data_IF_251278059361
#
_entry.id   IF_251278059361
#
_cell.length_a   1.000
_cell.length_b   1.000
_cell.length_c   1.000
_cell.angle_alpha   90.00
_cell.angle_beta   90.00
_cell.angle_gamma   90.00
#
_symmetry.space_group_name_H-M   'P 1'
#
loop_
_entity.id
_entity.type
_entity.pdbx_description
1 polymer ?
#
# COMPACT_ATOMS: atom_id res chain seq x y z
N UNK A 1 -78.91 70.78 45.67
CA UNK A 1 -77.60 70.89 46.55
C UNK A 1 -77.54 69.34 47.11
N UNK A 2 -76.34 69.10 46.55
CA UNK A 2 -74.58 70.04 47.23
C UNK A 2 -73.73 68.96 47.14
N UNK A 3 -72.57 69.24 46.34
CA UNK A 3 -71.78 68.70 46.23
C UNK A 3 -70.93 67.41 47.55
N UNK A 4 -70.22 66.90 47.52
CA UNK A 4 -68.74 66.61 47.23
C UNK A 4 -68.23 64.85 47.29
N UNK A 5 -66.92 65.10 46.24
CA UNK A 5 -65.55 64.63 46.67
C UNK A 5 -65.07 63.25 46.96
N UNK A 6 -64.24 62.35 46.34
CA UNK A 6 -62.88 61.12 46.07
C UNK A 6 -62.49 60.87 47.69
N UNK A 7 -61.74 59.99 47.79
CA UNK A 7 -60.71 59.13 47.15
C UNK A 7 -60.45 58.03 46.96
N UNK A 8 -59.56 57.57 46.40
CA UNK A 8 -58.86 56.28 46.12
C UNK A 8 -57.90 55.30 46.71
N UNK A 9 -57.88 54.22 46.44
CA UNK A 9 -56.93 53.24 46.25
C UNK A 9 -56.85 51.99 45.40
N UNK A 10 -55.61 51.76 44.99
CA UNK A 10 -54.84 51.01 44.06
C UNK A 10 -54.90 49.52 44.40
N UNK A 11 -54.71 48.27 43.14
CA UNK A 11 -54.99 47.09 43.62
C UNK A 11 -53.35 46.41 42.27
N UNK A 12 -52.98 45.59 42.76
CA UNK A 12 -51.52 45.13 42.70
C UNK A 12 -51.70 44.03 41.14
N UNK A 13 -50.79 43.95 40.52
CA UNK A 13 -50.41 43.25 39.12
C UNK A 13 -49.67 42.24 39.28
N UNK A 14 -50.47 40.82 38.95
CA UNK A 14 -49.79 39.35 38.82
C UNK A 14 -48.08 39.44 38.02
N UNK A 15 -47.01 39.46 38.73
CA UNK A 15 -45.92 39.50 38.17
C UNK A 15 -45.65 38.59 36.90
N UNK A 16 -44.86 39.34 35.76
CA UNK A 16 -44.66 38.60 34.48
C UNK A 16 -43.38 37.61 34.85
N UNK A 17 -42.76 37.43 35.58
CA UNK A 17 -41.95 36.53 35.65
C UNK A 17 -42.30 35.02 35.52
N UNK A 18 -43.08 34.08 35.75
CA UNK A 18 -43.66 32.98 35.49
C UNK A 18 -43.27 32.81 34.01
N UNK A 19 -44.12 33.31 32.82
CA UNK A 19 -44.47 33.36 31.43
C UNK A 19 -42.54 33.65 30.90
N UNK A 20 -41.82 34.28 31.50
CA UNK A 20 -40.59 34.34 30.91
C UNK A 20 -39.95 32.83 31.20
N UNK A 21 -39.65 32.24 31.64
CA UNK A 21 -39.18 30.89 32.85
C UNK A 21 -39.65 29.88 32.10
N UNK A 22 -40.55 29.52 31.14
CA UNK A 22 -40.90 28.06 30.04
C UNK A 22 -40.39 28.64 29.15
N UNK A 23 -40.23 30.00 28.28
CA UNK A 23 -39.65 30.64 27.12
C UNK A 23 -38.84 30.52 27.09
N UNK A 24 -37.54 30.56 28.00
CA UNK A 24 -36.02 30.33 28.19
C UNK A 24 -35.82 28.94 28.23
N UNK A 25 -36.38 28.17 29.15
CA UNK A 25 -36.35 26.29 28.64
C UNK A 25 -37.06 25.44 27.91
N UNK A 26 -37.68 26.26 26.75
CA UNK A 26 -38.23 25.72 25.42
C UNK A 26 -37.15 25.98 24.28
N UNK A 27 -36.44 27.51 24.50
CA UNK A 27 -35.62 27.99 23.68
C UNK A 27 -34.25 27.08 24.31
N UNK A 28 -33.70 26.88 25.39
CA UNK A 28 -32.68 25.73 26.16
C UNK A 28 -32.83 24.23 25.11
N UNK A 29 -33.88 23.74 25.43
CA UNK A 29 -34.08 22.63 24.82
C UNK A 29 -34.38 22.33 23.21
N UNK A 30 -34.54 23.02 22.39
CA UNK A 30 -34.01 23.92 21.29
C UNK A 30 -32.96 23.79 20.86
N UNK A 31 -31.98 24.49 21.43
CA UNK A 31 -30.59 25.27 21.25
C UNK A 31 -29.86 23.41 21.27
N UNK A 32 -30.41 22.86 22.23
CA UNK A 32 -29.59 21.49 22.62
C UNK A 32 -30.01 20.60 21.38
N UNK A 33 -31.53 20.28 21.32
CA UNK A 33 -31.65 19.37 20.35
C UNK A 33 -30.76 19.78 18.87
N UNK A 34 -30.93 21.47 18.14
CA UNK A 34 -30.19 21.70 17.47
C UNK A 34 -28.51 21.78 17.41
N UNK A 35 -27.69 21.61 18.09
CA UNK A 35 -26.49 20.81 18.67
C UNK A 35 -26.00 19.20 18.31
N UNK A 36 -26.93 18.72 19.08
CA UNK A 36 -27.11 17.27 19.05
C UNK A 36 -27.22 16.64 17.10
N UNK A 37 -28.25 17.67 16.31
CA UNK A 37 -28.22 17.19 14.96
C UNK A 37 -27.16 17.47 14.35
N UNK A 38 -26.65 18.75 15.00
CA UNK A 38 -25.20 19.16 14.11
C UNK A 38 -23.85 18.23 14.51
N UNK A 39 -24.00 17.74 15.72
CA UNK A 39 -23.28 16.85 15.85
C UNK A 39 -23.24 15.20 14.89
N UNK A 40 -24.43 14.67 15.55
CA UNK A 40 -24.64 13.82 14.40
C UNK A 40 -24.52 13.51 12.65
N UNK A 41 -25.11 14.80 12.12
CA UNK A 41 -24.28 15.17 10.80
C UNK A 41 -22.93 15.59 10.81
N UNK A 42 -22.48 16.11 11.65
CA UNK A 42 -20.79 16.22 11.45
C UNK A 42 -20.32 14.45 11.87
N UNK A 43 -20.96 13.60 12.39
CA UNK A 43 -20.01 12.53 13.16
C UNK A 43 -20.77 11.90 11.76
N UNK A 44 -21.37 12.15 10.64
CA UNK A 44 -21.60 11.07 9.71
C UNK A 44 -21.33 11.40 8.62
N UNK A 45 -20.72 13.00 8.36
CA UNK A 45 -20.11 13.79 7.28
C UNK A 45 -18.80 13.44 7.53
N UNK A 46 -18.25 12.63 8.73
CA UNK A 46 -16.72 12.13 8.79
C UNK A 46 -16.92 11.12 8.85
N UNK A 47 -17.66 10.36 9.22
CA UNK A 47 -17.98 8.70 8.40
C UNK A 47 -18.14 8.59 6.85
N UNK A 48 -18.31 9.22 6.07
CA UNK A 48 -18.43 9.69 4.94
C UNK A 48 -17.10 10.01 4.46
N UNK A 49 -16.45 10.70 5.01
CA UNK A 49 -15.05 10.72 4.99
C UNK A 49 -13.66 10.08 4.90
N UNK A 50 -13.91 8.89 5.92
CA UNK A 50 -13.41 7.63 6.19
C UNK A 50 -13.29 6.77 4.58
N UNK A 51 -12.89 7.54 3.85
CA UNK A 51 -12.10 7.19 2.44
C UNK A 51 -11.52 5.96 3.22
N UNK A 52 -11.34 4.62 3.00
CA UNK A 52 -9.81 3.87 2.96
C UNK A 52 -9.17 4.20 2.06
N UNK A 53 -8.29 4.89 2.56
CA UNK A 53 -6.86 5.54 1.96
C UNK A 53 -6.72 3.70 1.77
N UNK A 54 -7.17 2.76 0.24
CA UNK A 54 -6.11 2.05 0.08
C UNK A 54 -4.21 2.63 -0.99
N UNK A 55 -4.04 1.92 -0.59
CA UNK A 55 -2.65 1.82 -1.35
C UNK A 55 -3.05 1.82 -2.93
N UNK A 56 -2.14 3.00 -3.54
CA UNK A 56 -2.26 2.42 -5.03
C UNK A 56 -1.11 1.16 -5.16
N UNK A 57 -1.48 0.61 -6.01
CA UNK A 57 -0.56 -0.18 -6.73
C UNK A 57 0.61 0.69 -7.82
N UNK A 58 2.11 -0.19 -6.86
CA UNK A 58 3.30 0.44 -7.88
C UNK A 58 2.75 -0.30 -9.39
N UNK A 59 2.38 -1.09 -9.60
CA UNK A 59 1.67 -0.89 -11.11
C UNK A 59 0.96 -2.66 -11.42
N UNK A 60 0.76 -3.18 -12.41
CA UNK A 60 0.08 -4.40 -12.84
C UNK A 60 0.60 -4.85 -13.98
N UNK A 61 0.20 -6.06 -14.77
CA UNK A 61 0.61 -6.59 -15.90
C UNK A 61 -0.18 -7.56 -15.91
N UNK A 62 -1.08 -7.31 -17.41
CA UNK A 62 -2.38 -8.62 -17.53
C UNK A 62 -1.53 -8.79 -18.67
N UNK A 63 -1.71 -10.45 -19.16
CA UNK A 63 -1.54 -10.87 -20.44
C UNK A 63 -1.82 -11.24 -21.42
N UNK A 64 -2.37 -10.06 -22.24
CA UNK A 64 -3.44 -9.60 -23.38
C UNK A 64 -3.47 -11.51 -23.98
N UNK A 65 -2.33 -12.28 -24.43
CA UNK A 65 -2.35 -13.76 -25.35
C UNK A 65 -3.14 -14.49 -24.51
N UNK A 66 -3.64 -14.40 -22.92
CA UNK A 66 -4.09 -15.41 -22.49
C UNK A 66 -5.55 -15.10 -21.96
N UNK A 67 -6.82 -14.36 -22.75
CA UNK A 67 -7.82 -14.11 -22.86
C UNK A 67 -8.45 -15.06 -22.22
N UNK A 68 -9.70 -15.23 -21.46
CA UNK A 68 -10.42 -15.97 -20.87
C UNK A 68 -11.87 -15.13 -20.87
N UNK A 69 -13.28 -15.87 -20.60
CA UNK A 69 -14.34 -15.50 -20.39
C UNK A 69 -14.41 -15.50 -19.14
N UNK A 70 -15.30 -14.54 -18.58
CA UNK A 70 -15.68 -14.07 -17.26
C UNK A 70 -16.56 -15.53 -16.19
N UNK A 71 -17.02 -16.23 -17.61
CA UNK A 71 -18.07 -17.22 -17.09
C UNK A 71 -17.15 -18.86 -17.33
N UNK A 72 -15.70 -18.44 -17.43
CA UNK A 72 -14.98 -19.80 -18.09
C UNK A 72 -14.75 -20.17 -16.29
N UNK A 73 -14.36 -22.17 -16.41
CA UNK A 73 -13.67 -22.64 -15.51
C UNK A 73 -12.50 -22.22 -14.77
N UNK A 74 -11.38 -21.55 -15.59
CA UNK A 74 -10.40 -21.14 -15.48
C UNK A 74 -10.77 -19.58 -14.45
N UNK A 75 -11.65 -19.07 -14.88
CA UNK A 75 -12.10 -17.68 -13.67
C UNK A 75 -12.18 -18.09 -12.65
N UNK A 76 -13.69 -18.75 -12.51
CA UNK A 76 -13.74 -19.50 -11.28
C UNK A 76 -12.84 -19.67 -10.26
N UNK A 77 -11.86 -20.83 -10.91
CA UNK A 77 -10.14 -21.12 -10.41
C UNK A 77 -9.16 -20.21 -10.18
N UNK A 78 -9.29 -19.00 -10.97
CA UNK A 78 -8.37 -17.97 -10.25
C UNK A 78 -9.53 -17.62 -9.06
N UNK A 79 -10.74 -17.11 -9.09
CA UNK A 79 -11.74 -16.49 -7.63
C UNK A 79 -11.15 -17.45 -6.52
N UNK A 80 -11.52 -19.02 -6.57
CA UNK A 80 -10.72 -19.50 -5.60
C UNK A 80 -9.42 -19.70 -5.28
N UNK A 81 -8.84 -19.61 -6.28
CA UNK A 81 -7.30 -19.48 -5.71
C UNK A 81 -6.80 -18.24 -5.11
N UNK A 82 -7.18 -16.79 -5.35
CA UNK A 82 -7.34 -15.45 -4.73
C UNK A 82 -7.67 -15.81 -3.41
N UNK A 83 -8.82 -16.05 -3.44
CA UNK A 83 -9.37 -16.20 -1.52
C UNK A 83 -8.47 -17.23 -0.67
N UNK A 84 -7.90 -18.12 -1.25
CA UNK A 84 -7.07 -19.39 -0.86
C UNK A 84 -5.47 -18.15 -0.46
N UNK A 85 -5.10 -17.45 -1.28
CA UNK A 85 -3.73 -16.54 -1.14
C UNK A 85 -4.06 -15.36 0.28
N UNK A 86 -5.20 -14.69 -0.20
CA UNK A 86 -5.95 -13.51 0.69
C UNK A 86 -5.60 -14.88 2.35
N UNK A 87 -6.20 -15.77 2.29
CA UNK A 87 -6.46 -16.19 3.72
C UNK A 87 -5.07 -16.89 4.70
N UNK A 88 -4.67 -17.48 3.68
CA UNK A 88 -3.16 -18.14 3.91
C UNK A 88 -1.47 -17.11 3.99
N UNK A 89 -1.55 -16.08 2.87
CA UNK A 89 -0.29 -15.45 2.51
C UNK A 89 -0.30 -14.09 4.32
N UNK A 90 -0.75 -13.99 4.81
CA UNK A 90 -0.73 -13.19 6.33
C UNK A 90 0.15 -14.18 7.27
N UNK A 91 -0.22 -14.97 7.22
CA UNK A 91 0.16 -16.06 8.37
C UNK A 91 1.70 -16.48 8.49
N UNK A 92 2.37 -16.74 6.68
CA UNK A 92 3.72 -16.66 6.78
C UNK A 92 4.50 -15.90 5.98
N UNK A 93 3.49 -14.50 5.60
CA UNK A 93 3.96 -13.91 4.34
C UNK A 93 4.58 -13.92 3.38
N UNK A 94 4.13 -15.23 2.90
CA UNK A 94 4.06 -16.46 1.68
C UNK A 94 3.08 -17.07 1.15
N UNK A 95 2.70 -17.16 0.21
CA UNK A 95 2.07 -18.64 -0.53
C UNK A 95 2.65 -19.05 -1.71
N UNK A 96 2.34 -20.25 -2.23
CA UNK A 96 2.22 -20.74 -3.53
C UNK A 96 0.92 -21.79 -3.22
N UNK A 97 0.33 -21.52 -4.26
CA UNK A 97 -0.78 -22.56 -4.62
C UNK A 97 -1.13 -22.62 -5.96
N UNK A 98 -2.27 -23.95 -6.15
CA UNK A 98 -3.15 -23.98 -7.34
C UNK A 98 -3.97 -24.16 -7.26
N UNK A 99 -5.14 -24.31 -8.04
CA UNK A 99 -6.71 -24.35 -8.39
C UNK A 99 -7.42 -24.94 -9.47
N UNK A 100 -8.10 -25.98 -9.29
CA UNK A 100 -8.62 -26.39 -10.73
C UNK A 100 -7.78 -27.64 -11.23
N UNK A 101 -8.28 -28.53 -12.65
CA UNK A 101 -7.65 -29.26 -12.46
C UNK A 101 -7.42 -29.23 -14.36
N UNK A 102 -6.36 -29.62 -14.85
CA UNK A 102 -6.07 -29.70 -16.45
C UNK A 102 -7.27 -30.00 -17.38
N UNK A 103 -7.91 -29.07 -17.99
CA UNK A 103 -6.90 -27.85 -18.73
C UNK A 103 -7.00 -26.90 -18.44
N UNK A 104 -7.59 -26.58 -17.13
CA UNK A 104 -8.09 -25.21 -16.41
C UNK A 104 -7.53 -25.00 -14.85
N UNK A 105 -6.18 -25.78 -15.15
CA UNK A 105 -5.49 -25.43 -13.68
C UNK A 105 -5.22 -23.95 -13.84
N UNK A 106 -5.05 -23.45 -12.86
CA UNK A 106 -4.47 -22.41 -12.21
C UNK A 106 -3.70 -21.81 -11.30
N UNK A 107 -1.98 -21.62 -11.57
CA UNK A 107 -1.31 -21.77 -10.34
C UNK A 107 -1.07 -19.88 -9.57
N UNK A 108 -0.76 -19.87 -8.45
CA UNK A 108 -0.50 -18.68 -8.30
C UNK A 108 0.47 -18.23 -6.85
N UNK A 109 0.77 -16.96 -6.99
CA UNK A 109 1.94 -17.02 -5.33
C UNK A 109 1.28 -15.42 -5.17
N UNK A 110 1.40 -15.21 -3.83
CA UNK A 110 1.24 -13.96 -2.65
C UNK A 110 2.45 -13.81 -2.19
N UNK A 111 3.29 -12.59 -1.74
CA UNK A 111 4.09 -12.70 -1.19
C UNK A 111 4.34 -11.07 -0.48
N UNK A 112 4.35 -11.19 0.63
CA UNK A 112 4.85 -9.72 1.69
C UNK A 112 6.04 -9.61 1.40
N UNK A 113 6.36 -8.09 1.49
CA UNK A 113 7.85 -7.74 1.75
C UNK A 113 8.28 -8.03 3.30
N UNK A 114 9.44 -8.92 3.41
CA UNK A 114 9.60 -9.42 4.51
C UNK A 114 10.12 -9.14 5.73
N UNK A 115 9.93 -7.67 6.20
CA UNK A 115 9.71 -6.85 6.73
C UNK A 115 8.37 -6.01 7.68
N UNK A 116 7.38 -6.47 7.12
CA UNK A 116 5.83 -5.75 7.38
C UNK A 116 5.40 -6.14 8.27
N UNK A 117 4.25 -5.94 9.10
CA UNK A 117 3.56 -6.59 10.04
C UNK A 117 2.73 -7.96 9.35
N UNK A 118 2.66 -8.74 9.65
CA UNK A 118 0.77 -9.81 9.50
C UNK A 118 -0.16 -8.81 9.08
N UNK A 119 -0.47 -7.85 9.72
CA UNK A 119 -1.87 -6.98 9.73
C UNK A 119 -1.28 -6.30 8.21
N UNK A 120 -0.34 -5.78 7.93
CA UNK A 120 0.18 -4.91 6.80
C UNK A 120 -0.22 -5.58 6.01
N UNK A 121 0.61 -7.05 5.60
CA UNK A 121 0.93 -8.17 4.96
C UNK A 121 -1.00 -8.38 4.73
N UNK A 122 -1.85 -8.89 5.15
CA UNK A 122 -3.34 -8.48 5.49
C UNK A 122 -3.93 -7.86 4.42
N UNK A 123 -3.81 -6.93 4.92
CA UNK A 123 -4.37 -5.36 3.81
C UNK A 123 -4.09 -4.99 2.35
N UNK A 124 -2.74 -5.54 2.21
CA UNK A 124 -1.88 -5.40 0.78
C UNK A 124 -2.39 -6.45 0.10
N UNK A 125 -2.66 -7.56 0.84
CA UNK A 125 -2.68 -9.10 -0.09
C UNK A 125 -4.00 -9.06 -0.46
N UNK A 126 -5.27 -8.10 0.60
CA UNK A 126 -6.51 -7.76 0.43
C UNK A 126 -6.89 -6.86 -1.05
N UNK A 127 -5.92 -5.76 -0.96
CA UNK A 127 -6.03 -5.00 -2.14
C UNK A 127 -5.56 -5.48 -3.00
N UNK A 128 -4.52 -5.60 -3.36
CA UNK A 128 -3.94 -6.59 -4.18
C UNK A 128 -5.12 -7.37 -5.18
N UNK A 129 -5.55 -9.05 -4.11
CA UNK A 129 -6.44 -9.79 -5.22
C UNK A 129 -7.80 -8.89 -5.80
N UNK A 130 -8.10 -8.05 -4.93
CA UNK A 130 -8.97 -7.16 -5.87
C UNK A 130 -9.06 -6.28 -6.62
N UNK A 131 -7.89 -5.52 -6.45
CA UNK A 131 -7.62 -4.76 -8.06
C UNK A 131 -6.62 -5.53 -8.97
N UNK A 132 -6.34 -6.47 -8.77
CA UNK A 132 -6.03 -7.17 -9.81
C UNK A 132 -6.67 -8.02 -11.21
N UNK A 133 -8.20 -8.03 -10.39
CA UNK A 133 -9.32 -8.91 -10.76
C UNK A 133 -9.85 -7.70 -11.65
N UNK A 134 -9.87 -6.46 -11.36
CA UNK A 134 -10.66 -5.27 -11.69
C UNK A 134 -9.38 -4.41 -12.86
N UNK A 135 -8.24 -4.68 -12.92
CA UNK A 135 -7.38 -3.83 -13.54
C UNK A 135 -7.01 -4.91 -14.90
N UNK A 136 -6.92 -6.56 -14.53
CA UNK A 136 -6.97 -8.11 -15.51
C UNK A 136 -8.30 -8.55 -15.39
N UNK A 137 -9.46 -8.21 -16.01
CA UNK A 137 -10.83 -8.71 -15.84
C UNK A 137 -10.64 -10.07 -16.21
N UNK A 138 -10.08 -9.97 -17.56
CA UNK A 138 -10.24 -10.91 -18.51
C UNK A 138 -8.83 -12.05 -18.80
N UNK A 139 -7.71 -11.86 -18.11
CA UNK A 139 -6.47 -12.57 -18.33
C UNK A 139 -6.41 -13.20 -17.68
N UNK A 140 -5.64 -14.95 -18.28
CA UNK A 140 -5.50 -16.05 -17.32
C UNK A 140 -4.26 -15.54 -16.71
N UNK A 141 -3.16 -14.86 -16.99
CA UNK A 141 -2.05 -14.68 -16.26
C UNK A 141 -2.06 -12.88 -16.29
N UNK A 142 -1.73 -12.58 -14.90
CA UNK A 142 -1.85 -11.34 -14.34
C UNK A 142 -0.50 -10.90 -13.14
N UNK A 143 -0.32 -9.91 -13.19
CA UNK A 143 0.80 -9.85 -12.13
C UNK A 143 0.04 -8.82 -11.46
N UNK A 144 0.61 -7.93 -9.99
CA UNK A 144 0.13 -6.76 -9.56
C UNK A 144 1.47 -6.65 -8.44
N UNK A 145 1.81 -5.57 -8.01
CA UNK A 145 3.10 -5.20 -7.35
C UNK A 145 2.50 -3.90 -6.21
N UNK A 146 2.48 -3.84 -4.94
CA UNK A 146 2.63 -2.61 -3.87
C UNK A 146 4.04 -2.93 -3.16
N UNK A 147 4.10 -1.66 -2.66
CA UNK A 147 5.03 -1.60 -1.48
C UNK A 147 5.34 -2.76 -0.26
N UNK A 148 4.21 -3.19 -0.18
CA UNK A 148 4.34 -3.95 0.76
C UNK A 148 4.04 -5.33 0.30
N UNK A 149 3.74 -6.08 -0.84
CA UNK A 149 3.45 -6.97 -1.23
C UNK A 149 3.46 -7.07 -2.63
N UNK A 150 3.60 -8.75 -3.49
CA UNK A 150 3.34 -8.69 -4.82
C UNK A 150 2.49 -10.16 -4.74
N UNK A 151 1.41 -10.21 -6.07
CA UNK A 151 0.65 -11.30 -6.26
C UNK A 151 0.69 -11.42 -7.75
N UNK A 152 0.52 -13.20 -8.02
CA UNK A 152 0.70 -13.34 -9.25
C UNK A 152 -0.36 -14.50 -9.52
N UNK A 153 -0.58 -14.62 -10.64
CA UNK A 153 -2.04 -16.50 -10.91
C UNK A 153 -1.27 -16.14 -12.63
N UNK A 154 -1.20 -17.53 -12.76
CA UNK A 154 -1.09 -17.52 -14.57
C UNK A 154 -2.09 -19.38 -14.86
N UNK A 155 -2.53 -19.34 -15.74
CA UNK A 155 -2.66 -21.11 -16.31
C UNK A 155 -1.26 -21.68 -16.80
N UNK A 156 -0.08 -20.65 -16.72
CA UNK A 156 1.03 -21.58 -16.87
C UNK A 156 1.76 -21.99 -15.64
N UNK A 157 2.53 -22.83 -15.06
CA UNK A 157 3.31 -23.25 -14.21
C UNK A 157 4.73 -22.16 -14.12
N UNK A 158 4.48 -21.10 -13.42
CA UNK A 158 5.91 -20.30 -13.20
C UNK A 158 6.59 -20.56 -11.91
N UNK A 159 6.08 -21.86 -10.74
CA UNK A 159 6.77 -21.89 -9.70
C UNK A 159 8.23 -22.20 -9.63
N UNK A 160 9.15 -21.22 -9.58
CA UNK A 160 10.30 -21.91 -9.47
C UNK A 160 11.61 -21.55 -10.91
N UNK A 161 10.63 -20.29 -11.70
CA UNK A 161 10.90 -20.09 -12.67
C UNK A 161 11.53 -18.98 -12.60
N UNK A 162 12.41 -18.33 -12.91
CA UNK A 162 13.37 -16.83 -13.00
C UNK A 162 12.20 -16.23 -14.17
N UNK A 163 11.55 -15.37 -13.98
CA UNK A 163 11.06 -14.27 -14.94
C UNK A 163 11.36 -12.88 -14.67
N UNK A 164 12.37 -12.27 -15.74
CA UNK A 164 12.48 -10.71 -15.70
C UNK A 164 12.18 -10.30 -16.61
N UNK A 165 11.02 -11.14 -17.62
CA UNK A 165 11.07 -10.27 -19.25
C UNK A 165 9.70 -9.28 -19.00
N UNK A 166 9.25 -8.85 -18.00
CA UNK A 166 8.63 -7.33 -18.09
C UNK A 166 8.92 -6.93 -16.44
N UNK A 167 9.28 -5.76 -16.57
CA UNK A 167 9.69 -4.90 -15.41
C UNK A 167 9.24 -3.66 -15.50
N UNK A 168 8.78 -2.94 -14.05
CA UNK A 168 8.62 -1.61 -14.06
C UNK A 168 9.76 -0.71 -13.12
N UNK A 169 10.04 0.33 -13.59
CA UNK A 169 11.40 0.58 -13.19
C UNK A 169 10.96 2.42 -12.38
N UNK A 170 11.03 2.38 -11.49
CA UNK A 170 10.83 3.80 -10.31
C UNK A 170 12.38 4.31 -10.77
N UNK A 171 12.47 5.89 -10.82
CA UNK A 171 13.75 6.61 -10.22
C UNK A 171 13.55 7.95 -10.17
N UNK A 172 13.81 8.47 -8.71
CA UNK A 172 13.59 9.73 -8.52
C UNK A 172 14.33 11.00 -9.49
N UNK A 173 13.56 12.07 -9.93
CA UNK A 173 13.78 12.99 -11.32
C UNK A 173 15.38 13.13 -10.61
N UNK A 174 16.10 13.80 -9.42
CA UNK A 174 17.04 14.30 -9.06
C UNK A 174 18.21 13.24 -8.62
N UNK A 175 19.42 14.04 -9.22
CA UNK A 175 20.91 13.59 -9.45
C UNK A 175 21.47 13.71 -8.21
N UNK A 176 22.06 12.31 -7.72
CA UNK A 176 23.07 12.81 -6.84
C UNK A 176 24.09 13.85 -7.29
N UNK A 177 25.01 14.61 -6.24
CA UNK A 177 26.06 15.23 -6.72
C UNK A 177 27.59 14.95 -6.93
N UNK A 178 27.85 13.67 -6.25
CA UNK A 178 28.56 12.83 -6.12
C UNK A 178 28.14 11.66 -6.85
N UNK A 179 28.43 10.99 -8.03
CA UNK A 179 27.82 10.21 -8.53
C UNK A 179 29.22 8.53 -8.35
N UNK A 180 30.10 9.25 -8.54
CA UNK A 180 31.68 8.26 -8.73
C UNK A 180 31.57 7.92 -7.04
N UNK A 181 31.39 8.46 -6.24
CA UNK A 181 31.64 7.84 -4.30
C UNK A 181 30.08 7.15 -4.81
N UNK A 182 28.90 7.64 -5.14
CA UNK A 182 27.79 7.38 -4.59
C UNK A 182 27.77 5.21 -5.06
N UNK A 183 27.84 5.45 -6.59
CA UNK A 183 28.04 4.71 -7.48
C UNK A 183 28.44 3.30 -7.02
N UNK A 184 29.94 3.55 -6.16
CA UNK A 184 30.84 3.16 -5.57
C UNK A 184 30.48 2.38 -4.16
N UNK A 185 29.48 3.00 -2.98
CA UNK A 185 28.92 2.32 -2.18
C UNK A 185 27.68 1.85 -2.66
N UNK A 186 26.77 2.27 -3.46
CA UNK A 186 25.64 1.75 -3.49
C UNK A 186 25.81 0.70 -4.52
N UNK A 187 27.41 0.09 -4.81
CA UNK A 187 27.34 -0.99 -5.51
C UNK A 187 27.96 -1.93 -4.42
N UNK A 188 28.37 -1.73 -3.28
CA UNK A 188 29.21 -2.38 -2.04
C UNK A 188 28.10 -3.10 -1.07
N UNK A 189 27.01 -1.80 -1.06
CA UNK A 189 25.82 -2.52 -0.69
C UNK A 189 24.76 -3.19 -1.19
N UNK A 190 24.66 -3.49 -2.36
CA UNK A 190 24.05 -3.87 -3.05
C UNK A 190 24.55 -5.68 -3.00
N UNK A 191 25.84 -5.42 -3.26
CA UNK A 191 26.60 -6.77 -3.46
C UNK A 191 26.30 -7.14 -2.11
N UNK A 192 26.63 -6.88 -0.64
CA UNK A 192 26.59 -7.36 0.25
C UNK A 192 24.91 -8.18 0.41
N UNK A 193 23.89 -6.95 0.27
CA UNK A 193 22.36 -7.33 0.93
C UNK A 193 21.85 -8.50 -0.19
N UNK A 194 22.62 -8.83 -1.61
CA UNK A 194 22.43 -9.54 -2.03
C UNK A 194 22.76 -11.29 -2.10
N UNK A 195 23.69 -11.43 -1.00
CA UNK A 195 24.68 -12.49 -0.44
C UNK A 195 23.66 -12.64 0.39
N UNK A 196 23.36 -12.01 1.30
CA UNK A 196 22.47 -12.08 2.14
C UNK A 196 20.74 -12.71 1.78
N UNK A 197 20.28 -12.17 0.54
CA UNK A 197 19.03 -12.74 0.67
C UNK A 197 19.24 -14.08 -0.38
N UNK A 198 20.05 -14.40 -0.96
CA UNK A 198 20.60 -16.08 -1.12
C UNK A 198 20.91 -16.84 0.05
N UNK A 199 20.79 -16.59 1.30
CA UNK A 199 20.95 -17.27 2.14
C UNK A 199 19.34 -18.09 2.77
N UNK A 200 19.31 -19.53 2.33
CA UNK A 200 17.59 -19.88 3.17
C UNK A 200 17.30 -19.29 3.97
N UNK A 201 18.05 -18.84 5.42
CA UNK A 201 17.39 -18.27 6.85
C UNK A 201 16.77 -17.27 6.11
N UNK A 202 17.31 -16.23 5.22
CA UNK A 202 16.75 -14.74 4.93
C UNK A 202 15.41 -14.49 4.21
N UNK A 203 15.03 -15.90 3.70
CA UNK A 203 13.99 -16.06 2.67
C UNK A 203 13.86 -15.18 1.59
N UNK A 204 14.75 -15.01 1.12
CA UNK A 204 15.17 -14.05 -0.40
C UNK A 204 15.18 -12.91 0.12
N UNK A 205 15.05 -11.98 1.34
CA UNK A 205 15.45 -10.97 2.01
C UNK A 205 16.92 -10.60 2.15
N UNK A 206 17.14 -8.84 1.72
CA UNK A 206 18.24 -8.58 1.75
C UNK A 206 18.00 -6.82 2.42
N UNK A 207 18.92 -6.50 3.25
CA UNK A 207 18.57 -5.24 3.38
C UNK A 207 19.89 -4.37 3.96
N UNK A 208 19.63 -3.15 3.85
CA UNK A 208 20.72 -2.59 4.73
C UNK A 208 21.00 -1.12 4.36
N UNK A 209 21.38 0.06 5.30
CA UNK A 209 22.12 1.08 4.98
C UNK A 209 23.63 1.38 4.83
N UNK A 210 24.06 2.40 4.27
CA UNK A 210 25.61 2.68 4.73
C UNK A 210 25.57 4.09 4.59
N UNK A 211 26.70 4.90 5.63
CA UNK A 211 26.60 6.57 5.69
C UNK A 211 27.42 6.96 4.07
N UNK A 212 26.83 7.67 3.62
CA UNK A 212 27.57 8.38 2.85
C UNK A 212 28.23 9.71 3.08
N UNK A 213 27.55 10.19 3.95
CA UNK A 213 28.19 11.69 4.73
C UNK A 213 27.74 11.49 6.33
N UNK A 214 28.28 12.64 6.77
CA UNK A 214 27.70 13.00 8.40
C UNK A 214 25.79 13.04 8.14
N UNK A 215 25.58 13.84 7.45
CA UNK A 215 23.85 14.07 7.07
C UNK A 215 23.18 13.01 6.32
N UNK A 216 24.18 12.25 5.25
CA UNK A 216 23.52 11.44 4.07
C UNK A 216 23.75 9.96 4.17
N UNK A 217 23.08 9.23 4.47
CA UNK A 217 22.66 7.53 4.20
C UNK A 217 21.92 7.30 3.41
N UNK A 218 22.65 6.38 2.46
CA UNK A 218 22.32 5.45 1.60
C UNK A 218 21.06 4.29 2.23
N UNK A 219 19.98 4.00 1.91
CA UNK A 219 19.56 2.70 2.34
C UNK A 219 18.80 1.81 0.93
N UNK A 220 19.15 0.45 1.21
CA UNK A 220 18.32 -0.61 -0.06
C UNK A 220 17.81 -1.45 0.59
N UNK A 221 17.09 -2.50 -0.26
CA UNK A 221 16.41 -3.48 0.13
C UNK A 221 16.27 -4.11 -1.19
N UNK A 222 16.53 -5.53 -0.89
CA UNK A 222 16.13 -6.22 -2.15
C UNK A 222 15.29 -7.81 -1.58
N UNK A 223 14.81 -8.22 -2.35
CA UNK A 223 13.89 -9.47 -2.11
C UNK A 223 13.62 -10.36 -3.54
N UNK A 224 13.94 -11.30 -3.41
CA UNK A 224 13.19 -12.56 -4.02
C UNK A 224 12.03 -12.94 -3.95
N UNK A 225 11.15 -13.69 -5.06
CA UNK A 225 10.45 -14.04 -4.82
C UNK A 225 10.35 -15.78 -4.08
N UNK A 226 10.16 -16.50 -2.65
CA UNK A 226 10.35 -17.64 -1.94
C UNK A 226 10.20 -19.00 -3.02
N UNK A 227 10.04 -18.64 -3.85
CA UNK A 227 9.92 -20.25 -4.81
C UNK A 227 10.74 -20.95 -5.85
N UNK A 228 11.72 -19.37 -5.71
CA UNK A 228 13.14 -19.54 -6.10
C UNK A 228 14.29 -20.12 -5.80
N UNK A 229 14.74 -21.11 -6.48
CA UNK A 229 15.97 -21.49 -5.38
C UNK A 229 17.41 -20.95 -5.62
N UNK A 230 18.61 -20.43 -4.65
CA UNK A 230 19.63 -19.80 -4.54
C UNK A 230 20.09 -19.14 -5.69
N UNK A 231 20.45 -20.08 -6.28
CA UNK A 231 20.77 -19.73 -7.82
C UNK A 231 19.82 -18.62 -8.60
N UNK A 232 18.74 -19.20 -8.70
CA UNK A 232 17.68 -18.00 -9.71
C UNK A 232 17.16 -16.83 -8.44
N UNK A 233 17.37 -17.30 -7.43
CA UNK A 233 17.49 -15.91 -6.59
C UNK A 233 18.66 -14.73 -6.90
N UNK A 234 19.79 -15.31 -7.00
CA UNK A 234 20.98 -14.68 -7.32
C UNK A 234 21.26 -13.89 -8.69
N UNK A 235 20.57 -14.96 -9.39
CA UNK A 235 20.54 -14.27 -10.90
C UNK A 235 19.14 -12.95 -11.40
N UNK A 236 18.28 -13.28 -10.81
CA UNK A 236 17.38 -12.30 -10.84
C UNK A 236 17.68 -10.86 -10.03
N UNK A 237 18.25 -11.14 -8.97
CA UNK A 237 18.93 -9.70 -8.35
C UNK A 237 20.63 -9.37 -9.47
N UNK A 238 20.70 -10.29 -9.78
CA UNK A 238 22.39 -9.83 -10.75
C UNK A 238 21.42 -9.21 -12.11
N UNK A 239 20.40 -9.53 -12.82
CA UNK A 239 19.57 -8.97 -13.71
C UNK A 239 19.09 -7.47 -12.93
N UNK A 240 18.83 -7.38 -12.21
CA UNK A 240 18.03 -6.21 -11.32
C UNK A 240 18.98 -4.84 -11.39
N UNK A 241 20.05 -5.27 -10.56
CA UNK A 241 21.56 -4.29 -10.34
C UNK A 241 21.96 -4.35 -11.50
N UNK A 242 22.02 -4.96 -12.60
CA UNK A 242 22.97 -5.07 -13.59
C UNK A 242 22.40 -3.99 -14.69
N UNK A 243 20.71 -3.93 -14.41
CA UNK A 243 20.09 -2.56 -15.61
C UNK A 243 20.40 -1.19 -14.80
N UNK A 244 21.00 -1.18 -13.63
CA UNK A 244 20.88 0.30 -13.12
C UNK A 244 22.15 1.48 -13.98
N UNK A 245 22.74 0.89 -14.94
CA UNK A 245 23.30 1.89 -15.68
C UNK A 245 21.86 2.51 -16.69
N UNK A 246 20.99 1.70 -17.07
CA UNK A 246 20.33 1.94 -17.99
C UNK A 246 19.19 2.86 -17.70
N UNK A 247 18.50 2.60 -16.19
CA UNK A 247 17.15 2.96 -15.76
C UNK A 247 17.77 3.94 -14.67
N UNK A 248 18.43 3.80 -13.59
CA UNK A 248 19.39 4.47 -11.99
C UNK A 248 20.18 5.65 -12.49
N UNK A 249 20.83 5.47 -13.76
CA UNK A 249 22.20 6.41 -13.54
C UNK A 249 21.61 7.37 -12.66
N UNK A 250 23.18 7.23 -11.49
CA UNK A 250 23.07 8.27 -10.87
C UNK A 250 21.97 9.20 -9.93
N UNK A 251 20.89 8.39 -10.19
CA UNK A 251 19.20 8.89 -10.11
C UNK A 251 19.76 8.70 -7.89
N UNK A 252 19.04 9.47 -7.17
CA UNK A 252 19.02 9.58 -5.64
C UNK A 252 18.09 8.94 -5.26
N UNK A 253 17.16 7.71 -6.01
CA UNK A 253 16.43 6.92 -5.69
C UNK A 253 15.87 5.93 -6.62
N UNK A 254 15.94 4.51 -6.88
CA UNK A 254 15.35 3.66 -8.04
C UNK A 254 14.61 2.75 -7.11
N UNK A 255 14.03 1.56 -8.53
CA UNK A 255 12.90 0.85 -8.07
C UNK A 255 12.91 -0.16 -8.98
N UNK A 256 13.45 -1.34 -9.09
CA UNK A 256 13.32 -2.58 -10.30
C UNK A 256 12.03 -3.99 -9.83
N UNK A 257 11.64 -3.44 -10.61
CA UNK A 257 10.58 -4.61 -10.37
C UNK A 257 10.41 -5.50 -10.93
N UNK A 258 10.50 -7.12 -10.98
CA UNK A 258 10.32 -7.92 -11.99
C UNK A 258 9.26 -9.32 -11.08
N UNK A 259 8.88 -9.92 -11.63
CA UNK A 259 8.01 -11.05 -11.26
C UNK A 259 8.73 -12.18 -10.56
N UNK A 260 9.75 -12.06 -10.80
CA UNK A 260 10.87 -13.01 -9.63
C UNK A 260 11.32 -12.33 -8.60
N UNK A 261 11.86 -11.02 -8.75
CA UNK A 261 12.51 -10.09 -7.85
C UNK A 261 12.22 -8.64 -7.42
N UNK A 262 12.64 -7.90 -6.52
CA UNK A 262 12.65 -6.82 -6.46
C UNK A 262 13.87 -5.93 -5.82
N UNK A 263 13.88 -5.01 -6.16
CA UNK A 263 15.36 -3.65 -5.99
C UNK A 263 14.99 -2.35 -5.70
N UNK A 264 15.36 -1.97 -4.42
CA UNK A 264 15.06 -0.65 -3.97
C UNK A 264 16.50 -0.01 -3.43
N UNK A 265 16.75 1.05 -3.61
CA UNK A 265 17.53 1.90 -2.86
C UNK A 265 16.87 3.62 -3.08
N UNK A 266 16.83 4.08 -1.89
CA UNK A 266 16.66 5.60 -1.52
C UNK A 266 17.72 6.02 -0.61
N UNK A 267 17.81 7.47 -0.62
CA UNK A 267 18.37 8.43 0.42
C UNK A 267 17.26 8.76 1.70
N UNK A 268 16.32 7.94 1.95
CA UNK A 268 15.71 7.88 3.32
C UNK A 268 15.12 6.53 3.60
N UNK A 269 14.69 6.67 5.01
CA UNK A 269 14.49 5.23 6.11
C UNK A 269 13.06 4.46 4.58
N UNK A 270 13.37 3.36 4.13
CA UNK A 270 12.01 3.16 4.04
C UNK A 270 11.39 1.38 4.12
N UNK A 271 11.98 1.00 5.10
CA UNK A 271 12.31 -0.26 5.83
C UNK A 271 11.99 -0.78 6.67
N UNK A 272 11.51 -1.26 7.53
CA UNK A 272 11.04 -1.92 9.08
C UNK A 272 12.47 -2.42 9.64
N UNK A 273 12.71 -2.13 10.73
CA UNK A 273 12.48 -0.90 11.44
C UNK A 273 12.75 -0.01 10.88
N UNK A 274 11.82 1.57 11.19
CA UNK A 274 12.29 2.73 10.62
C UNK A 274 12.86 3.42 11.55
N UNK A 275 14.09 4.18 11.18
CA UNK A 275 15.22 5.22 12.11
C UNK A 275 13.63 5.90 12.45
N UNK A 276 13.89 6.19 13.55
CA UNK A 276 13.34 7.65 14.38
C UNK A 276 13.43 8.99 14.26
N UNK A 277 14.75 8.78 13.51
CA UNK A 277 15.19 10.44 13.18
C UNK A 277 15.40 10.66 11.43
N UNK A 278 14.22 11.12 10.87
CA UNK A 278 13.96 12.32 10.15
C UNK A 278 12.79 12.35 9.31
N UNK A 279 12.41 13.89 8.97
CA UNK A 279 11.19 14.12 8.53
C UNK A 279 11.72 13.67 7.04
N UNK A 280 10.68 13.39 6.42
CA UNK A 280 10.46 12.22 4.99
C UNK A 280 10.14 13.56 4.32
N UNK A 281 11.29 13.96 3.25
CA UNK A 281 10.75 15.08 2.02
C UNK A 281 10.76 13.71 0.81
N UNK A 282 9.43 13.70 0.51
CA UNK A 282 8.89 13.14 -1.06
C UNK A 282 9.54 13.65 -2.12
N UNK A 283 10.34 13.19 -2.27
CA UNK A 283 10.92 13.60 -3.64
C UNK A 283 10.12 13.23 -4.84
N UNK A 284 10.14 13.75 -6.15
CA UNK A 284 8.94 13.74 -7.59
C UNK A 284 9.37 12.16 -7.91
N UNK A 285 9.12 11.03 -7.94
CA UNK A 285 9.32 10.20 -8.74
C UNK A 285 8.98 9.97 -10.26
N UNK A 286 9.99 9.11 -11.55
CA UNK A 286 8.93 8.66 -12.92
C UNK A 286 8.58 7.51 -12.75
N UNK A 287 7.86 6.92 -13.51
CA UNK A 287 7.47 5.43 -14.01
C UNK A 287 7.88 5.26 -15.38
N UNK A 288 8.67 3.92 -15.30
CA UNK A 288 9.02 4.09 -17.18
C UNK A 288 8.75 2.31 -16.83
N UNK A 289 7.49 1.41 -17.54
CA UNK A 289 7.35 0.18 -17.82
C UNK A 289 7.86 -0.36 -19.04
N UNK A 290 8.72 -1.39 -18.87
CA UNK A 290 9.23 -2.36 -19.77
C UNK A 290 8.74 -3.67 -20.20
N UNK A 291 8.73 -3.87 -21.60
CA UNK A 291 7.69 -5.10 -22.15
C UNK A 291 9.01 -6.05 -22.46
#
# INVERSE_FOLDING_TARGET
MSASCFPTYSAFPIPRAIYKKAEHQKVASSLQGKKIIMNLLYMLLVSLFVSSCRADPLGNFCNENTNISSSSQISLNIDRLLAELVSKTPLTGYVVSSSGKDPDKVYGLAQCRGDVSNKDCSSCIQDAAKEVRQRCSNQADARIWYDYCFLRYSNDNFVGKVDTSFGIFYYNVENVTDPQSFNKELGALMDRIRSEAVMPKNEGLGKGKTKLSQFLTLYALVQCTRDLSQIDCAQCLAIAVGNFPNFCDSKKGCRVLYSSCYVRYELYPFFFPLDSNNGTSFGKTVKIVHH
#
